data_IF_600740050775
#
_entry.id   IF_600740050775
#
_cell.length_a   1.000
_cell.length_b   1.000
_cell.length_c   1.000
_cell.angle_alpha   90.00
_cell.angle_beta   90.00
_cell.angle_gamma   90.00
#
_symmetry.space_group_name_H-M   'P 1'
#
loop_
_entity.id
_entity.type
_entity.pdbx_description
1 polymer ?
#
# COMPACT_ATOMS: atom_id res chain seq x y z
N UNK A 1 50.56 0.60 4.44
CA UNK A 1 50.26 0.68 2.74
C UNK A 1 48.95 -0.50 3.29
N UNK A 2 47.90 -0.36 2.95
CA UNK A 2 46.95 -1.53 2.57
C UNK A 2 45.64 -1.05 2.45
N UNK A 3 45.96 0.19 1.64
CA UNK A 3 44.68 0.12 0.38
C UNK A 3 43.13 -0.77 0.67
N UNK A 4 42.30 0.23 1.16
CA UNK A 4 41.64 0.68 0.38
C UNK A 4 41.19 -0.04 -0.88
N UNK A 5 39.74 -0.81 -0.38
CA UNK A 5 39.08 -1.44 -1.09
C UNK A 5 38.08 -2.20 -0.41
N UNK A 6 36.78 -1.16 -0.24
CA UNK A 6 35.47 -1.50 0.31
C UNK A 6 34.81 -0.49 -0.37
N UNK A 7 34.51 0.41 -1.21
CA UNK A 7 33.76 0.86 -1.75
C UNK A 7 33.70 1.01 -3.55
N UNK A 8 32.59 0.90 -3.75
CA UNK A 8 31.78 0.80 -5.05
C UNK A 8 31.61 -0.57 -5.93
N UNK A 9 30.39 -1.74 -5.12
CA UNK A 9 29.89 -2.09 -6.29
C UNK A 9 27.97 -2.23 -6.17
N UNK A 10 27.81 -0.78 -6.52
CA UNK A 10 26.56 -0.33 -7.00
C UNK A 10 26.33 -1.56 -8.29
N UNK A 11 25.32 -2.31 -8.41
CA UNK A 11 25.13 -3.17 -9.77
C UNK A 11 24.31 -1.60 -10.47
N UNK A 12 24.62 -1.40 -11.91
CA UNK A 12 24.01 -0.21 -12.24
C UNK A 12 22.50 -0.79 -12.40
N UNK A 13 21.55 -0.32 -12.25
CA UNK A 13 19.76 -0.56 -12.51
C UNK A 13 19.79 -0.87 -14.06
N UNK A 14 19.33 -2.10 -13.84
CA UNK A 14 18.52 -2.38 -15.23
C UNK A 14 17.33 -1.62 -15.01
N UNK A 15 17.00 -0.51 -16.32
CA UNK A 15 15.97 0.16 -16.57
C UNK A 15 14.43 -0.77 -16.63
N UNK A 16 13.89 -0.78 -15.54
CA UNK A 16 12.51 -1.25 -15.34
C UNK A 16 12.44 -3.22 -14.66
N UNK A 17 13.66 -2.94 -13.37
CA UNK A 17 13.63 -3.84 -12.39
C UNK A 17 12.65 -3.75 -11.16
N UNK A 18 11.94 -4.48 -11.21
CA UNK A 18 10.67 -4.27 -10.09
C UNK A 18 11.86 -4.27 -8.49
N UNK A 19 11.42 -3.37 -7.90
CA UNK A 19 12.52 -3.41 -6.50
C UNK A 19 11.27 -3.00 -5.35
N UNK A 20 11.28 -4.24 -4.31
CA UNK A 20 10.87 -3.70 -2.90
C UNK A 20 11.59 -3.17 -2.39
N UNK A 21 10.58 -1.86 -1.21
CA UNK A 21 11.04 -0.77 -0.75
C UNK A 21 10.37 -1.03 0.46
N UNK A 22 11.51 -0.72 1.63
CA UNK A 22 10.66 -0.49 3.04
C UNK A 22 10.21 0.61 2.96
N UNK A 23 8.31 0.71 3.43
CA UNK A 23 8.07 1.77 3.56
C UNK A 23 9.02 3.00 4.36
N UNK A 24 9.23 2.61 5.96
CA UNK A 24 10.16 3.37 6.73
C UNK A 24 11.39 3.85 6.47
N UNK A 25 11.85 3.34 5.15
CA UNK A 25 13.49 3.69 4.69
C UNK A 25 13.40 5.61 3.79
N UNK A 26 11.52 5.65 3.23
CA UNK A 26 10.97 6.03 2.61
C UNK A 26 10.95 7.45 3.55
N UNK A 27 10.11 7.22 4.60
CA UNK A 27 10.04 8.46 5.81
C UNK A 27 11.32 9.55 5.65
N UNK A 28 11.18 10.71 5.55
CA UNK A 28 12.18 11.60 5.58
C UNK A 28 13.07 11.99 4.49
N UNK A 29 12.38 11.63 3.28
CA UNK A 29 12.69 11.90 1.71
C UNK A 29 12.35 13.16 1.40
N UNK A 30 12.86 14.28 1.14
CA UNK A 30 12.59 15.43 0.33
C UNK A 30 11.37 14.89 -0.58
N UNK A 31 10.28 16.01 -0.56
CA UNK A 31 8.92 16.20 -1.68
C UNK A 31 9.43 17.46 -2.38
N UNK A 32 9.65 17.42 -3.91
CA UNK A 32 10.15 17.97 -4.64
C UNK A 32 8.98 18.69 -5.74
N UNK A 33 8.23 19.67 -5.65
CA UNK A 33 7.48 20.31 -6.36
C UNK A 33 7.97 20.89 -7.68
N UNK A 34 7.24 21.24 -8.75
CA UNK A 34 7.75 21.77 -10.07
C UNK A 34 8.15 23.25 -9.99
N UNK A 35 7.94 23.87 -8.59
CA UNK A 35 8.50 25.35 -8.59
C UNK A 35 9.46 25.17 -6.99
N UNK A 36 9.13 24.30 -6.30
CA UNK A 36 10.45 24.15 -5.16
C UNK A 36 9.92 22.85 -4.27
N UNK A 37 10.80 23.32 -2.79
CA UNK A 37 10.38 22.28 -2.08
C UNK A 37 9.02 21.92 -1.58
N UNK A 38 8.26 21.14 -1.24
CA UNK A 38 7.06 20.96 -0.78
C UNK A 38 7.40 20.53 0.91
N UNK A 39 8.38 20.19 1.39
CA UNK A 39 8.58 19.44 2.15
C UNK A 39 9.07 17.88 2.43
N UNK A 40 8.83 16.69 3.57
CA UNK A 40 9.36 15.40 3.78
C UNK A 40 8.33 14.41 3.65
N UNK A 41 8.70 13.16 2.89
CA UNK A 41 7.65 12.44 3.05
C UNK A 41 7.20 11.96 5.14
N UNK A 42 6.44 12.23 5.93
CA UNK A 42 5.84 11.43 6.54
C UNK A 42 5.28 10.56 7.24
N UNK A 43 4.97 9.60 6.17
CA UNK A 43 4.17 8.70 6.65
C UNK A 43 3.25 7.83 5.07
N UNK A 44 2.80 6.80 5.02
CA UNK A 44 1.47 6.36 3.86
C UNK A 44 0.88 5.84 4.38
N UNK A 45 -0.47 6.09 3.68
CA UNK A 45 -1.67 5.38 3.11
C UNK A 45 -2.05 4.49 2.64
N UNK A 46 -2.12 3.24 3.32
CA UNK A 46 -2.35 1.48 2.25
C UNK A 46 -3.88 1.74 2.14
N UNK A 47 -4.40 1.01 1.50
CA UNK A 47 -5.68 0.04 0.95
C UNK A 47 -5.72 -1.29 1.96
N UNK A 48 -6.30 -1.59 2.76
CA UNK A 48 -6.63 -2.71 2.90
C UNK A 48 -6.77 -4.25 3.17
N UNK A 49 -7.57 -3.39 2.07
CA UNK A 49 -8.22 -4.60 1.32
C UNK A 49 -7.91 -5.05 -0.34
N UNK A 50 -7.01 -4.00 -1.12
CA UNK A 50 -6.41 -3.85 -2.05
C UNK A 50 -4.75 -4.36 -2.03
N UNK A 51 -4.25 -3.84 -0.19
CA UNK A 51 -2.87 -3.16 0.06
C UNK A 51 -2.13 -2.64 -1.59
N UNK A 52 -2.68 -1.65 -1.52
CA UNK A 52 -2.05 -0.70 -2.55
C UNK A 52 -2.13 0.57 -1.81
N UNK A 53 -0.52 1.16 -1.47
CA UNK A 53 -0.50 2.58 -1.29
C UNK A 53 -1.02 3.64 -2.07
N UNK A 54 -1.87 3.84 -1.38
CA UNK A 54 -3.07 5.43 -1.69
C UNK A 54 -2.98 6.29 -2.14
N UNK A 55 -1.75 6.83 -1.04
CA UNK A 55 -1.54 8.67 -0.41
C UNK A 55 -0.12 8.49 0.23
N UNK A 56 0.90 9.06 0.06
CA UNK A 56 1.75 9.01 0.72
C UNK A 56 1.43 10.82 1.79
N UNK A 57 1.82 10.51 2.37
CA UNK A 57 1.84 11.81 3.65
C UNK A 57 2.85 12.59 3.61
N UNK A 58 2.88 13.79 3.17
CA UNK A 58 3.76 14.86 3.59
C UNK A 58 3.73 15.96 4.84
N UNK A 59 4.94 16.05 5.37
CA UNK A 59 5.16 17.10 6.49
C UNK A 59 5.49 18.26 5.62
N UNK A 60 4.64 19.47 5.78
CA UNK A 60 5.08 20.62 4.77
C UNK A 60 5.96 21.50 5.55
N UNK A 61 6.55 21.50 6.94
CA UNK A 61 7.53 22.26 7.98
C UNK A 61 6.25 23.86 8.40
N UNK A 62 7.20 24.70 8.04
CA UNK A 62 5.76 25.81 8.64
C UNK A 62 5.60 26.20 7.61
N UNK A 63 5.34 26.06 6.40
CA UNK A 63 5.06 27.31 4.80
C UNK A 63 3.41 26.86 5.15
N UNK A 64 3.15 25.58 5.85
CA UNK A 64 1.45 25.15 5.23
C UNK A 64 1.35 24.43 6.55
N UNK A 65 1.36 24.92 7.98
CA UNK A 65 1.15 23.77 9.21
C UNK A 65 -0.34 23.50 9.29
N UNK A 66 -0.92 24.16 8.56
CA UNK A 66 -2.41 23.61 9.79
C UNK A 66 -3.08 22.40 8.39
N UNK A 67 -2.05 21.92 7.25
CA UNK A 67 -3.09 20.52 6.63
C UNK A 67 -1.72 19.09 6.43
N UNK A 68 -2.89 18.67 6.66
CA UNK A 68 -2.23 17.20 6.40
C UNK A 68 -2.61 17.09 4.82
N UNK A 69 -1.21 17.23 4.34
CA UNK A 69 -1.05 17.08 2.66
C UNK A 69 -0.93 15.86 2.38
N UNK A 70 -1.78 15.21 1.29
CA UNK A 70 -1.82 13.34 0.72
C UNK A 70 -1.44 13.68 -0.77
N UNK A 71 -0.64 13.04 -0.78
CA UNK A 71 0.02 13.32 -2.36
C UNK A 71 -0.17 11.48 -2.66
N UNK A 72 -1.20 11.14 -3.63
CA UNK A 72 -1.23 9.90 -4.69
C UNK A 72 -0.25 9.43 -5.40
N UNK A 73 0.10 8.58 -5.23
CA UNK A 73 1.29 7.58 -6.41
C UNK A 73 1.31 7.94 -7.73
N UNK A 74 0.23 8.46 -8.16
CA UNK A 74 -0.03 8.66 -9.64
C UNK A 74 0.64 10.87 -9.96
N UNK A 75 0.54 11.17 -8.87
CA UNK A 75 1.67 12.64 -9.21
C UNK A 75 2.87 12.49 -8.51
N UNK A 76 3.76 11.03 -8.46
CA UNK A 76 4.77 10.65 -8.25
C UNK A 76 5.41 10.75 -9.63
N UNK A 77 6.95 11.54 -10.01
CA UNK A 77 7.29 10.87 -10.82
C UNK A 77 8.70 10.27 -10.16
N UNK A 78 9.48 9.51 -11.25
CA UNK A 78 10.85 8.60 -10.57
C UNK A 78 11.65 9.47 -9.48
N UNK A 79 11.63 8.29 -7.96
CA UNK A 79 12.23 9.00 -6.76
C UNK A 79 13.44 8.96 -7.56
N UNK A 80 14.19 9.48 -6.92
CA UNK A 80 15.69 9.64 -6.69
C UNK A 80 16.30 9.21 -5.54
N UNK A 81 16.67 7.42 -5.80
CA UNK A 81 17.09 6.87 -4.21
C UNK A 81 18.04 7.60 -3.45
N UNK A 82 19.19 8.49 -4.39
CA UNK A 82 20.73 8.34 -3.81
C UNK A 82 20.40 9.47 -3.35
N UNK A 83 19.84 10.29 -3.88
CA UNK A 83 19.72 11.88 -3.02
C UNK A 83 18.43 11.95 -2.34
N UNK A 84 17.70 10.43 -2.08
CA UNK A 84 16.43 10.42 -1.46
C UNK A 84 15.48 11.83 -1.17
N UNK A 85 14.99 11.94 -2.74
CA UNK A 85 14.04 12.58 -2.76
C UNK A 85 12.86 12.39 -4.01
N UNK A 86 11.69 12.94 -4.23
CA UNK A 86 10.59 12.56 -5.01
C UNK A 86 9.99 13.56 -5.42
N UNK A 87 10.41 13.57 -6.81
CA UNK A 87 9.89 15.01 -7.59
C UNK A 87 8.47 13.96 -8.10
N UNK A 88 7.50 15.51 -7.64
CA UNK A 88 5.83 15.49 -7.97
C UNK A 88 5.67 16.53 -8.91
N UNK A 89 4.70 15.84 -9.58
CA UNK A 89 3.83 16.83 -10.88
C UNK A 89 3.21 17.61 -10.30
N UNK A 90 2.95 18.33 -9.23
CA UNK A 90 2.12 19.29 -8.47
C UNK A 90 2.68 20.68 -8.14
N UNK A 91 2.38 21.81 -8.27
CA UNK A 91 3.31 22.71 -7.54
C UNK A 91 2.40 23.28 -5.92
N UNK A 92 3.27 24.19 -5.35
CA UNK A 92 2.67 24.44 -4.04
C UNK A 92 1.63 25.68 -3.82
N UNK A 93 1.32 25.75 -4.76
CA UNK A 93 -0.56 26.57 -5.05
C UNK A 93 -1.37 25.46 -5.20
N UNK A 94 -1.33 24.67 -5.40
CA UNK A 94 -2.16 23.80 -5.95
C UNK A 94 -1.93 22.74 -4.68
N UNK A 95 -0.92 22.61 -3.95
CA UNK A 95 -1.26 22.10 -2.34
C UNK A 95 -1.79 22.77 -1.71
N UNK A 96 -1.14 24.15 -1.49
CA UNK A 96 -2.11 24.89 -0.31
C UNK A 96 -3.61 25.18 -0.56
N UNK A 97 -4.02 24.74 -1.88
CA UNK A 97 -5.73 25.45 -2.16
C UNK A 97 -6.51 23.84 -2.23
N UNK A 98 -5.62 22.75 -1.84
CA UNK A 98 -6.36 21.48 -1.61
C UNK A 98 -7.19 21.07 -0.98
N UNK A 99 -8.13 20.53 -0.82
CA UNK A 99 -8.77 19.90 -0.06
C UNK A 99 -8.93 19.63 1.41
N UNK A 100 -8.73 20.35 2.71
CA UNK A 100 -8.37 20.38 3.81
C UNK A 100 -8.94 18.93 4.66
N UNK A 101 -7.95 18.46 5.17
CA UNK A 101 -8.60 17.08 5.81
C UNK A 101 -8.31 17.69 7.52
N UNK A 102 -9.95 17.52 8.02
CA UNK A 102 -10.34 17.91 9.35
C UNK A 102 -8.75 17.02 10.26
N UNK A 103 -8.38 17.61 11.15
CA UNK A 103 -7.48 17.16 11.90
C UNK A 103 -8.37 15.98 12.79
N UNK A 104 -9.31 16.39 13.07
CA UNK A 104 -10.40 15.40 14.17
C UNK A 104 -10.51 13.98 13.72
N UNK A 105 -10.82 13.51 12.26
CA UNK A 105 -11.13 12.94 11.73
C UNK A 105 -9.68 11.84 11.69
N UNK A 106 -10.03 10.67 12.39
CA UNK A 106 -9.42 9.56 12.84
C UNK A 106 -8.91 8.99 11.42
N UNK A 107 -9.74 8.65 10.59
CA UNK A 107 -9.73 8.19 9.64
C UNK A 107 -10.29 8.96 8.35
N UNK A 108 -9.49 8.90 7.07
CA UNK A 108 -9.90 9.62 5.91
C UNK A 108 -10.97 9.35 5.31
N UNK A 109 -11.92 9.88 5.26
CA UNK A 109 -13.83 9.82 5.21
C UNK A 109 -13.93 9.18 3.31
N UNK A 110 -14.48 8.51 2.79
CA UNK A 110 -14.65 8.47 1.65
C UNK A 110 -14.67 9.76 1.06
N UNK A 111 -16.01 10.37 1.66
CA UNK A 111 -16.23 12.21 1.13
C UNK A 111 -14.69 12.81 0.41
N UNK A 112 -14.24 12.76 1.43
CA UNK A 112 -12.55 13.77 1.72
C UNK A 112 -11.81 13.14 0.19
N UNK A 113 -11.52 11.71 0.34
CA UNK A 113 -11.28 11.31 -0.93
C UNK A 113 -11.89 11.52 -2.73
N UNK A 114 -13.08 11.56 -2.18
CA UNK A 114 -13.97 12.16 -3.71
C UNK A 114 -13.31 13.80 -3.81
N UNK A 115 -13.34 14.36 -2.96
CA UNK A 115 -12.91 15.96 -3.15
C UNK A 115 -11.72 15.89 -3.15
N UNK A 116 -10.65 15.21 -2.84
CA UNK A 116 -9.38 15.41 -3.23
C UNK A 116 -9.03 14.86 -4.59
N UNK A 117 -10.03 14.04 -4.97
CA UNK A 117 -9.11 13.39 -6.48
C UNK A 117 -10.33 14.31 -7.35
N UNK A 118 -11.63 14.84 -7.39
CA UNK A 118 -11.82 15.50 -7.91
C UNK A 118 -10.96 16.73 -7.99
N UNK A 119 -10.69 17.46 -7.24
CA UNK A 119 -9.82 18.73 -7.19
C UNK A 119 -8.52 18.19 -8.27
N UNK A 120 -7.86 17.35 -7.71
CA UNK A 120 -6.58 16.82 -9.06
C UNK A 120 -6.91 16.05 -9.69
N UNK A 121 -8.18 15.78 -10.43
CA UNK A 121 -8.14 15.33 -11.10
C UNK A 121 -7.64 13.72 -11.40
N UNK A 122 -7.73 13.20 -9.98
CA UNK A 122 -7.34 11.78 -9.87
C UNK A 122 -8.01 10.70 -9.98
N UNK A 123 -7.59 9.32 -10.35
CA UNK A 123 -8.86 8.59 -11.36
C UNK A 123 -9.31 7.73 -9.49
N UNK A 124 -10.63 7.74 -9.47
CA UNK A 124 -11.57 7.00 -8.09
C UNK A 124 -11.18 5.33 -7.99
N UNK A 125 -10.44 5.47 -7.56
CA UNK A 125 -9.72 3.87 -7.46
C UNK A 125 -10.61 2.89 -7.21
N UNK A 126 -11.53 3.38 -6.15
CA UNK A 126 -12.77 2.40 -5.63
C UNK A 126 -13.82 2.66 -6.15
N UNK A 127 -14.22 3.13 -7.64
CA UNK A 127 -15.65 3.34 -8.13
C UNK A 127 -15.65 2.32 -9.25
N UNK A 128 -15.51 0.34 -8.42
CA UNK A 128 -15.30 -0.58 -9.45
C UNK A 128 -15.86 -0.45 -10.83
N UNK A 129 -16.37 0.09 -11.67
CA UNK A 129 -17.31 -0.16 -12.73
C UNK A 129 -16.08 0.95 -13.79
N UNK A 130 -15.53 1.78 -13.54
CA UNK A 130 -14.93 3.29 -14.50
C UNK A 130 -13.68 2.88 -14.08
N UNK A 131 -13.23 1.81 -12.69
CA UNK A 131 -11.44 2.45 -12.08
C UNK A 131 -10.96 2.44 -12.73
N UNK A 132 -10.26 3.70 -13.44
CA UNK A 132 -9.02 3.70 -14.21
C UNK A 132 -7.74 2.80 -14.06
N UNK A 133 -7.25 1.64 -13.23
CA UNK A 133 -6.47 0.79 -13.01
C UNK A 133 -6.18 -0.54 -13.38
N UNK A 134 -7.57 -0.99 -13.48
CA UNK A 134 -7.66 -2.21 -14.35
C UNK A 134 -6.74 -2.39 -15.86
N UNK A 135 -6.32 -1.18 -15.83
CA UNK A 135 -5.05 -1.20 -17.22
C UNK A 135 -3.44 -1.03 -16.46
N UNK A 136 -3.38 -1.32 -15.46
CA UNK A 136 -2.22 -0.48 -14.96
C UNK A 136 -2.35 -1.97 -13.59
N UNK A 137 -2.81 -2.40 -13.07
CA UNK A 137 -3.03 -3.30 -12.09
C UNK A 137 -3.46 -4.78 -13.20
N UNK A 138 -2.89 -4.95 -14.26
CA UNK A 138 -2.96 -6.55 -14.59
C UNK A 138 -3.09 -7.90 -13.79
N UNK A 139 -2.64 -7.67 -12.42
CA UNK A 139 -2.75 -8.86 -11.82
C UNK A 139 -3.39 -9.33 -10.32
N UNK A 140 -4.07 -8.00 -9.99
CA UNK A 140 -4.43 -8.04 -8.42
C UNK A 140 -6.23 -7.88 -8.67
N UNK A 141 -7.08 -8.59 -9.38
CA UNK A 141 -8.63 -9.12 -8.89
C UNK A 141 -8.18 -10.29 -7.19
N UNK A 142 -8.59 -9.11 -5.73
CA UNK A 142 -8.84 -10.30 -4.85
C UNK A 142 -10.05 -11.14 -5.02
N UNK A 143 -9.91 -12.64 -5.39
CA UNK A 143 -10.78 -13.76 -5.69
C UNK A 143 -11.62 -13.18 -3.87
N UNK A 144 -13.09 -12.81 -4.22
CA UNK A 144 -14.44 -12.53 -3.10
C UNK A 144 -14.37 -13.78 -2.66
N UNK A 145 -13.92 -13.85 -1.48
CA UNK A 145 -14.53 -14.71 -0.25
C UNK A 145 -15.75 -13.70 0.13
N UNK A 146 -17.13 -13.65 -0.16
CA UNK A 146 -17.59 -13.15 0.36
C UNK A 146 -18.91 -14.44 1.30
N UNK A 147 -18.48 -14.72 2.36
CA UNK A 147 -19.74 -15.51 3.10
C UNK A 147 -21.17 -14.98 2.51
N UNK A 148 -21.63 -15.82 1.73
CA UNK A 148 -23.31 -16.19 1.98
C UNK A 148 -24.00 -14.66 1.23
N UNK A 149 -24.23 -14.40 -0.69
CA UNK A 149 -25.49 -14.27 -0.55
C UNK A 149 -25.33 -14.50 -2.25
N UNK A 150 -26.04 -15.80 -2.37
CA UNK A 150 -26.48 -16.12 -3.68
C UNK A 150 -27.10 -15.37 -4.41
N UNK A 151 -26.41 -14.88 -5.52
CA UNK A 151 -27.67 -13.92 -6.84
C UNK A 151 -27.21 -15.19 -7.91
N UNK A 152 -28.39 -15.43 -7.80
CA UNK A 152 -28.19 -16.58 -9.80
C UNK A 152 -27.46 -15.75 -10.68
N UNK A 153 -26.87 -16.18 -11.19
CA UNK A 153 -26.49 -15.32 -12.99
C UNK A 153 -27.80 -16.39 -13.70
N UNK A 154 -28.52 -15.58 -14.83
CA UNK A 154 -29.26 -15.53 -15.83
C UNK A 154 -28.22 -15.20 -16.96
N UNK A 155 -27.83 -15.85 -17.73
CA UNK A 155 -27.27 -15.39 -19.03
C UNK A 155 -28.12 -14.61 -20.17
N UNK A 156 -27.39 -13.92 -20.74
CA UNK A 156 -27.67 -13.48 -22.20
C UNK A 156 -28.20 -11.94 -22.45
N UNK A 157 -27.17 -11.69 -23.42
CA UNK A 157 -27.56 -11.03 -24.84
C UNK A 157 -27.51 -9.19 -25.03
N UNK A 158 -27.10 -9.34 -26.22
CA UNK A 158 -26.92 -7.62 -26.72
C UNK A 158 -28.42 -6.98 -26.44
N UNK A 159 -28.74 -5.58 -26.35
CA UNK A 159 -29.33 -4.93 -26.61
C UNK A 159 -29.14 -3.50 -26.42
N UNK A 160 -28.84 -2.86 -27.19
CA UNK A 160 -28.70 -0.78 -27.43
C UNK A 160 -30.06 -0.64 -26.36
N UNK A 161 -30.19 -0.43 -25.13
CA UNK A 161 -31.09 0.68 -24.28
C UNK A 161 -31.08 1.43 -23.90
N UNK A 162 -31.47 2.65 -24.43
CA UNK A 162 -31.63 4.03 -24.00
C UNK A 162 -32.40 4.08 -22.64
N UNK A 163 -31.59 3.94 -21.44
CA UNK A 163 -31.81 3.60 -19.83
C UNK A 163 -32.33 5.40 -19.95
N UNK A 164 -33.16 5.24 -19.39
CA UNK A 164 -34.47 6.43 -18.88
C UNK A 164 -33.83 7.35 -17.67
N UNK A 165 -33.07 8.10 -17.73
CA UNK A 165 -33.11 9.39 -16.69
C UNK A 165 -33.21 9.00 -15.56
N UNK A 166 -34.46 8.36 -15.19
CA UNK A 166 -34.69 8.53 -14.03
C UNK A 166 -33.94 6.94 -13.33
N UNK A 167 -33.59 6.12 -14.23
CA UNK A 167 -32.66 4.38 -13.55
C UNK A 167 -31.41 5.35 -13.40
N UNK A 168 -30.87 6.42 -14.30
CA UNK A 168 -29.34 7.15 -13.55
C UNK A 168 -29.58 7.57 -12.65
N UNK A 169 -30.52 8.17 -12.39
CA UNK A 169 -30.88 9.22 -10.93
C UNK A 169 -31.01 7.98 -9.98
N UNK A 170 -31.42 7.01 -9.80
CA UNK A 170 -31.65 6.15 -9.26
C UNK A 170 -30.71 5.24 -8.85
N UNK A 171 -29.95 4.62 -9.76
CA UNK A 171 -28.74 4.11 -9.49
C UNK A 171 -27.58 4.82 -9.03
N UNK A 172 -27.32 6.22 -9.27
CA UNK A 172 -26.77 7.22 -8.47
C UNK A 172 -27.01 7.60 -7.18
N UNK A 173 -28.01 7.29 -6.91
CA UNK A 173 -28.69 7.77 -5.24
C UNK A 173 -28.23 6.39 -4.55
N UNK A 174 -28.39 5.19 -5.06
CA UNK A 174 -28.34 3.73 -4.39
C UNK A 174 -26.54 4.01 -4.31
N UNK A 175 -25.99 3.98 -5.70
CA UNK A 175 -24.71 4.28 -5.19
C UNK A 175 -23.99 5.07 -4.24
N UNK A 176 -24.27 6.54 -3.95
CA UNK A 176 -24.28 7.18 -3.15
C UNK A 176 -24.78 6.73 -1.14
N UNK A 177 -25.21 6.32 -1.28
CA UNK A 177 -26.16 5.33 -0.41
C UNK A 177 -25.15 3.82 -0.04
N UNK A 178 -24.26 3.24 -0.51
CA UNK A 178 -23.95 2.12 -0.56
C UNK A 178 -22.00 2.02 -0.14
N UNK A 179 -21.58 3.31 -0.69
CA UNK A 179 -19.99 4.09 -0.59
C UNK A 179 -20.10 4.02 1.53
N UNK A 180 -19.43 2.92 1.35
CA UNK A 180 -18.70 2.89 3.31
C UNK A 180 -18.51 4.66 3.36
N UNK A 181 -18.98 4.97 4.47
CA UNK A 181 -18.60 6.66 4.89
C UNK A 181 -17.31 6.87 5.15
N UNK A 182 -16.48 5.17 5.72
CA UNK A 182 -15.21 5.34 5.93
C UNK A 182 -14.48 4.85 4.54
N UNK A 183 -13.01 5.38 4.92
CA UNK A 183 -12.21 4.91 3.93
C UNK A 183 -11.56 3.55 4.44
N UNK A 184 -11.14 2.55 4.03
CA UNK A 184 -10.15 1.65 3.93
C UNK A 184 -8.83 1.82 4.02
N UNK A 185 -8.71 2.79 4.49
CA UNK A 185 -7.02 3.92 4.32
C UNK A 185 -6.73 3.31 5.78
N UNK A 186 -5.34 2.97 6.07
CA UNK A 186 -4.37 2.82 6.77
C UNK A 186 -3.40 3.10 7.19
N UNK A 187 -2.56 4.10 7.66
CA UNK A 187 -1.44 4.21 8.08
C UNK A 187 -0.18 3.42 8.51
N UNK A 188 0.90 3.24 7.41
CA UNK A 188 1.54 2.36 8.42
C UNK A 188 2.57 2.57 9.48
N UNK A 189 2.01 3.84 9.73
CA UNK A 189 2.70 3.92 11.41
C UNK A 189 1.46 3.26 12.48
N UNK A 190 0.59 3.47 12.15
CA UNK A 190 -0.58 3.04 12.79
C UNK A 190 -0.41 1.51 13.06
N UNK A 191 -0.33 0.68 12.10
CA UNK A 191 0.13 -0.73 12.02
C UNK A 191 0.98 -1.62 12.80
N UNK A 192 2.23 -0.41 12.57
CA UNK A 192 3.47 -0.77 13.17
C UNK A 192 3.45 -0.94 14.57
N UNK A 193 3.89 -1.94 14.65
CA UNK A 193 4.05 -2.38 16.35
C UNK A 193 3.05 -3.42 16.86
N UNK A 194 1.89 -3.59 15.95
CA UNK A 194 0.74 -4.76 16.02
C UNK A 194 1.39 -6.01 15.82
N UNK A 195 0.29 -6.84 17.21
CA UNK A 195 1.58 -8.42 17.22
C UNK A 195 0.71 -9.17 15.66
N UNK A 196 1.65 -10.00 15.44
CA UNK A 196 1.53 -10.96 14.93
C UNK A 196 1.41 -12.59 15.68
N UNK A 197 -0.44 -13.11 15.00
CA UNK A 197 -0.92 -14.35 15.57
C UNK A 197 -0.81 -15.11 14.66
N UNK A 198 -0.38 -16.43 15.11
CA UNK A 198 -0.20 -17.69 14.40
C UNK A 198 -1.25 -18.19 14.42
N UNK A 199 -1.68 -20.06 13.75
CA UNK A 199 -3.15 -20.65 14.00
C UNK A 199 -2.20 -20.88 15.19
N UNK A 200 -1.71 -21.36 15.92
CA UNK A 200 -1.25 -21.88 16.95
C UNK A 200 -0.37 -21.09 18.16
N UNK A 201 -0.26 -19.99 18.03
CA UNK A 201 0.13 -18.75 18.72
C UNK A 201 0.49 -17.63 18.59
N UNK A 202 2.04 -17.29 18.54
CA UNK A 202 1.92 -15.84 18.58
C UNK A 202 3.47 -15.75 18.44
N UNK A 203 3.56 -14.64 17.16
CA UNK A 203 4.93 -14.80 16.23
C UNK A 203 6.18 -13.28 16.89
N UNK A 204 5.49 -12.10 17.12
CA UNK A 204 6.05 -10.95 16.72
C UNK A 204 5.47 -9.85 16.15
N UNK A 205 6.32 -9.02 15.82
CA UNK A 205 5.49 -7.45 15.55
C UNK A 205 5.39 -6.80 14.69
N UNK A 206 4.51 -6.32 13.76
CA UNK A 206 5.19 -5.62 12.72
C UNK A 206 6.24 -4.79 12.69
N UNK A 207 7.11 -4.91 12.04
CA UNK A 207 7.95 -4.14 11.64
C UNK A 207 8.07 -2.57 10.91
N UNK A 208 7.95 -2.91 9.70
CA UNK A 208 8.06 -2.48 8.70
C UNK A 208 6.90 -2.91 7.32
N UNK A 209 7.06 -2.30 5.96
CA UNK A 209 5.87 -2.71 4.78
C UNK A 209 6.55 -2.85 3.76
N UNK A 210 6.75 -3.40 3.13
CA UNK A 210 7.83 -3.65 1.44
C UNK A 210 6.40 -3.17 0.04
N UNK A 211 6.64 -2.21 -0.07
CA UNK A 211 5.78 -1.93 -1.54
C UNK A 211 6.88 -2.40 -2.84
N UNK A 212 6.21 -2.74 -3.66
CA UNK A 212 6.38 -2.42 -5.15
C UNK A 212 7.49 -0.84 -5.38
N UNK A 213 8.14 -0.64 -6.02
CA UNK A 213 8.60 0.94 -6.50
C UNK A 213 7.80 1.21 -7.57
N UNK A 214 7.30 0.30 -8.43
CA UNK A 214 6.79 0.62 -10.18
C UNK A 214 4.98 0.86 -9.69
N UNK A 215 4.66 0.06 -8.59
CA UNK A 215 3.21 0.20 -8.78
C UNK A 215 2.39 0.23 -7.21
N UNK A 216 3.14 0.61 -6.56
CA UNK A 216 3.03 0.90 -4.90
C UNK A 216 2.35 -0.27 -3.95
N UNK A 217 2.49 -1.53 -4.85
CA UNK A 217 1.38 -2.56 -3.97
C UNK A 217 2.52 -2.88 -3.20
N UNK A 218 1.59 -3.06 -1.45
CA UNK A 218 2.39 -3.63 -0.36
C UNK A 218 2.49 -5.11 -0.54
N UNK A 219 3.57 -5.82 -0.92
CA UNK A 219 3.96 -7.25 -1.32
C UNK A 219 4.23 -7.63 0.26
N UNK A 220 4.67 -7.15 1.11
CA UNK A 220 5.13 -8.04 2.14
C UNK A 220 5.14 -6.99 3.24
N UNK A 221 4.70 -7.61 4.61
CA UNK A 221 4.74 -7.10 5.93
C UNK A 221 6.01 -7.31 6.47
N UNK A 222 6.88 -6.48 7.06
CA UNK A 222 7.90 -7.34 7.52
C UNK A 222 7.66 -7.33 9.48
N UNK A 223 8.22 -8.22 10.02
CA UNK A 223 7.62 -8.78 10.74
C UNK A 223 9.03 -9.13 11.72
N UNK A 224 9.22 -8.52 12.95
CA UNK A 224 10.54 -8.28 14.14
C UNK A 224 9.88 -10.13 15.05
N UNK A 225 10.26 -10.64 15.29
CA UNK A 225 10.40 -11.53 15.78
C UNK A 225 11.22 -12.17 17.47
N UNK A 226 12.15 -11.11 17.26
CA UNK A 226 13.68 -11.24 18.39
C UNK A 226 12.91 -11.39 20.20
N UNK A 227 12.06 -10.57 19.81
CA UNK A 227 11.49 -11.31 21.36
C UNK A 227 10.34 -12.72 22.02
N UNK A 228 10.92 -12.95 20.83
CA UNK A 228 9.41 -14.51 20.64
C UNK A 228 10.24 -15.60 20.51
N UNK A 229 11.29 -15.43 19.28
CA UNK A 229 11.95 -17.14 19.07
C UNK A 229 13.52 -16.63 19.30
N UNK A 230 14.06 -17.64 19.78
CA UNK A 230 15.44 -17.58 20.36
C UNK A 230 16.45 -17.77 19.02
N UNK A 231 17.45 -16.12 18.90
CA UNK A 231 18.05 -15.83 18.05
C UNK A 231 17.74 -15.21 16.74
N UNK A 232 15.90 -14.65 17.41
CA UNK A 232 15.64 -13.61 16.83
C UNK A 232 15.51 -13.65 15.20
N UNK A 233 14.62 -13.29 14.41
CA UNK A 233 15.13 -13.42 13.01
C UNK A 233 14.00 -12.24 12.11
N UNK A 234 13.77 -11.80 11.02
CA UNK A 234 12.55 -10.52 10.44
C UNK A 234 12.22 -11.56 9.84
N UNK A 235 11.18 -11.56 9.73
CA UNK A 235 10.25 -12.81 8.51
C UNK A 235 9.40 -11.78 7.81
N UNK A 236 9.15 -12.38 6.37
CA UNK A 236 8.07 -11.62 5.06
C UNK A 236 7.03 -12.29 4.97
N UNK A 237 5.88 -11.29 5.67
CA UNK A 237 4.24 -12.10 5.68
C UNK A 237 4.00 -11.29 4.28
N UNK A 238 3.46 -12.20 3.32
CA UNK A 238 2.81 -11.65 2.11
C UNK A 238 0.78 -11.25 2.67
N UNK A 239 0.41 -10.40 2.76
CA UNK A 239 -0.85 -10.23 2.65
C UNK A 239 -1.64 -11.14 2.22
N UNK A 240 -1.56 -11.88 1.66
CA UNK A 240 -2.63 -13.26 0.87
C UNK A 240 -2.26 -14.19 2.21
N UNK A 241 -1.41 -14.24 3.10
CA UNK A 241 -1.38 -15.29 4.05
C UNK A 241 -2.22 -14.37 5.32
N UNK A 242 -2.84 -13.09 5.49
CA UNK A 242 -3.36 -12.74 6.60
C UNK A 242 -5.10 -13.64 6.71
N UNK A 243 -5.39 -13.45 7.87
CA UNK A 243 -6.87 -13.56 7.59
C UNK A 243 -7.19 -12.78 8.05
N UNK A 244 -7.57 -11.70 9.57
CA UNK A 244 -7.62 -11.18 9.51
C UNK A 244 -6.53 -9.86 10.01
N UNK A 245 -7.04 -8.39 10.51
CA UNK A 245 -6.53 -7.85 11.17
C UNK A 245 -7.12 -7.21 12.30
N UNK A 246 -7.34 -7.17 13.44
CA UNK A 246 -7.75 -6.59 14.82
C UNK A 246 -7.35 -5.26 15.36
N UNK A 247 -8.06 -4.59 14.70
CA UNK A 247 -7.70 -3.09 15.06
C UNK A 247 -7.75 -2.78 16.72
N UNK A 248 -8.63 -3.11 16.99
CA UNK A 248 -8.96 -2.51 18.81
C UNK A 248 -7.65 -3.49 19.16
N UNK A 249 -7.61 -4.47 19.05
CA UNK A 249 -6.35 -5.34 19.71
C UNK A 249 -5.24 -5.13 19.44
N UNK A 250 -4.53 -4.32 18.06
CA UNK A 250 -3.51 -4.14 17.02
C UNK A 250 -3.00 -5.00 17.08
N UNK A 251 -3.27 -6.40 16.39
CA UNK A 251 -3.38 -7.50 16.31
C UNK A 251 -3.28 -7.82 14.56
N UNK A 252 -2.67 -8.68 14.20
CA UNK A 252 -2.87 -9.35 12.28
C UNK A 252 -2.98 -10.57 12.75
N UNK A 253 -3.86 -11.47 12.61
CA UNK A 253 -3.76 -12.74 12.71
C UNK A 253 -3.24 -13.40 11.08
N UNK A 254 -2.74 -14.70 11.01
CA UNK A 254 -2.00 -15.04 9.94
C UNK A 254 -2.53 -16.68 9.73
N UNK A 255 -2.76 -17.18 9.00
CA UNK A 255 -2.95 -18.72 8.29
C UNK A 255 -1.65 -19.33 8.14
N UNK A 256 -1.37 -19.17 9.13
CA UNK A 256 0.17 -20.19 8.83
C UNK A 256 0.62 -20.00 10.87
N UNK A 257 1.74 -21.54 11.13
CA UNK A 257 1.83 -21.90 12.19
C UNK A 257 3.36 -21.36 12.52
N UNK A 258 3.65 -21.20 13.90
CA UNK A 258 5.13 -20.91 14.12
C UNK A 258 5.72 -21.52 13.55
N UNK A 259 5.71 -22.88 13.75
CA UNK A 259 6.87 -23.97 13.33
C UNK A 259 7.09 -23.58 11.68
N UNK A 260 6.04 -23.13 11.21
CA UNK A 260 5.93 -23.04 9.33
C UNK A 260 7.38 -21.83 9.14
N UNK A 261 6.97 -20.40 9.85
CA UNK A 261 7.41 -19.57 10.34
C UNK A 261 8.70 -19.00 10.43
N UNK A 262 8.82 -20.20 12.02
CA UNK A 262 10.88 -20.59 12.72
C UNK A 262 11.33 -21.31 11.92
N UNK A 263 10.44 -22.12 10.59
CA UNK A 263 11.46 -22.67 9.35
C UNK A 263 12.02 -22.21 8.61
N UNK A 264 11.45 -21.18 8.03
CA UNK A 264 10.87 -19.92 7.03
C UNK A 264 12.69 -19.46 7.02
N UNK A 265 13.09 -19.63 5.23
CA UNK A 265 14.02 -19.07 4.74
C UNK A 265 14.13 -17.02 5.46
N UNK A 266 15.85 -17.10 6.34
CA UNK A 266 16.20 -15.75 6.76
C UNK A 266 16.50 -14.81 5.46
N UNK A 267 15.47 -13.30 5.91
CA UNK A 267 15.74 -12.29 5.03
C UNK A 267 16.55 -11.12 5.63
N UNK A 268 17.82 -10.76 4.98
CA UNK A 268 18.40 -9.93 5.34
C UNK A 268 18.16 -8.55 5.20
N UNK A 269 17.43 -7.63 5.43
CA UNK A 269 16.53 -6.57 5.19
C UNK A 269 17.75 -5.61 5.07
N UNK A 270 18.90 -6.08 4.95
CA UNK A 270 19.78 -4.39 4.63
C UNK A 270 20.22 -4.60 3.04
N UNK A 271 19.53 -5.92 2.55
CA UNK A 271 19.96 -6.19 1.14
C UNK A 271 18.77 -6.05 0.48
N UNK A 272 18.89 -5.64 -1.10
CA UNK A 272 17.21 -5.88 -2.01
C UNK A 272 17.00 -7.61 -1.91
N UNK A 273 15.70 -7.84 -1.62
CA UNK A 273 14.92 -8.81 -1.92
C UNK A 273 15.05 -9.07 -3.31
N UNK A 274 15.71 -10.28 -3.49
CA UNK A 274 15.58 -11.01 -4.51
C UNK A 274 14.41 -11.77 -5.12
N UNK A 275 14.48 -11.75 -6.48
CA UNK A 275 13.64 -13.14 -6.97
C UNK A 275 13.55 -14.40 -6.39
N UNK A 276 14.84 -14.85 -6.16
CA UNK A 276 15.26 -16.16 -5.85
C UNK A 276 14.97 -16.09 -4.37
N UNK A 277 15.27 -15.64 -3.57
CA UNK A 277 14.78 -15.42 -2.15
C UNK A 277 13.26 -15.39 -2.13
N UNK A 278 12.35 -14.73 -2.63
CA UNK A 278 10.79 -14.53 -2.82
C UNK A 278 10.69 -16.08 -3.44
N UNK A 279 11.42 -16.93 -4.07
CA UNK A 279 10.77 -18.39 -4.78
C UNK A 279 11.16 -18.99 -3.66
N UNK A 280 12.16 -19.06 -3.19
CA UNK A 280 12.35 -19.86 -2.03
C UNK A 280 11.21 -19.73 -0.77
N UNK A 281 11.08 -18.57 -0.34
CA UNK A 281 10.05 -17.80 0.65
C UNK A 281 9.10 -18.81 0.44
N UNK A 282 8.45 -18.46 -1.14
CA UNK A 282 6.90 -19.27 -1.50
C UNK A 282 6.96 -20.92 -1.21
N UNK A 283 8.18 -21.11 -1.99
CA UNK A 283 8.31 -22.57 -1.95
C UNK A 283 8.13 -23.43 -0.20
N UNK A 284 8.67 -22.78 0.38
CA UNK A 284 9.15 -23.10 1.98
C UNK A 284 7.34 -23.19 2.68
N UNK A 285 6.87 -22.24 1.88
CA UNK A 285 5.45 -22.47 3.02
C UNK A 285 3.97 -22.85 1.87
N UNK A 286 5.14 -23.37 0.61
CA UNK A 286 3.96 -24.19 -0.23
C UNK A 286 2.57 -23.20 -1.21
N UNK A 287 3.06 -21.83 -1.13
CA UNK A 287 1.91 -20.59 -1.45
C UNK A 287 2.35 -20.73 -2.99
N UNK A 288 1.41 -20.09 -3.64
CA UNK A 288 1.39 -19.31 -4.98
C UNK A 288 2.00 -18.39 -5.26
N UNK A 289 3.34 -18.35 -5.92
CA UNK A 289 4.00 -17.28 -6.29
C UNK A 289 3.21 -15.83 -7.01
N UNK A 290 3.15 -15.04 -6.34
CA UNK A 290 2.11 -13.94 -7.13
C UNK A 290 2.74 -13.05 -8.34
N UNK A 291 3.69 -13.37 -8.90
CA UNK A 291 4.29 -12.92 -9.82
C UNK A 291 4.09 -14.35 -11.04
N UNK A 292 3.54 -15.47 -10.82
CA UNK A 292 3.64 -16.36 -11.71
C UNK A 292 1.75 -16.61 -12.45
N UNK A 293 1.21 -15.62 -12.58
CA UNK A 293 -0.04 -15.39 -12.90
C UNK A 293 -0.25 -14.70 -13.93
#
# INVERSE_FOLDING_TARGET
>A
MFHYWCIHKYKKRQEGSKMLRRLKEIIGYDIISRNGEIGEVHDFLFDDYNWAVRYMIADTGDWLTDHKVLISPVSLGKADWDNKNFHVNLDKEQIERSPVLNENERYISRQYENDLAGYYGWPQYWSGDRGGYAGYSGDYTPSYIHSGTRYGGAAGTTGTGMQSEGMRQQDRRNQQQTMPFESNLRSIDDVTGFDIRTTDGTLGKVEDFLADDNNWMVRYMLVDTHKILPGGKHVLITPHWINQINWDDSEVEVNLTEAMVKNSPEVDVDRPITREYESRLFEHYSRPKYWER
#
